data_IF_653239270508
#
_entry.id   IF_653239270508
#
_cell.length_a   1.000
_cell.length_b   1.000
_cell.length_c   1.000
_cell.angle_alpha   90.00
_cell.angle_beta   90.00
_cell.angle_gamma   90.00
#
_symmetry.space_group_name_H-M   'P 1'
#
loop_
_entity.id
_entity.type
_entity.pdbx_description
1 polymer ?
#
# COMPACT_ATOMS: atom_id res chain seq x y z
N UNK A 1 22.68 -6.62 12.69
CA UNK A 1 22.64 -5.37 12.09
C UNK A 1 21.94 -5.70 10.73
N UNK A 2 21.58 -4.67 9.73
CA UNK A 2 20.69 -4.89 8.14
C UNK A 2 21.91 -5.77 7.37
N UNK A 3 21.05 -6.05 6.37
CA UNK A 3 22.28 -6.71 5.13
C UNK A 3 22.16 -5.41 4.29
N UNK A 4 23.14 -5.70 3.85
CA UNK A 4 22.65 -4.18 2.25
C UNK A 4 21.34 -4.23 1.24
N UNK A 5 21.07 -5.21 1.17
CA UNK A 5 19.45 -4.95 0.78
C UNK A 5 18.96 -4.26 1.51
N UNK A 6 18.19 -4.82 2.64
CA UNK A 6 17.63 -4.41 3.44
C UNK A 6 17.99 -2.91 3.86
N UNK A 7 19.32 -2.18 4.22
CA UNK A 7 19.84 -0.91 4.63
C UNK A 7 19.10 0.03 3.27
N UNK A 8 19.28 -0.26 1.96
CA UNK A 8 18.78 0.29 0.96
C UNK A 8 16.94 0.38 0.63
N UNK A 9 16.16 -0.66 1.75
CA UNK A 9 14.83 -0.75 2.00
C UNK A 9 14.46 0.41 2.66
N UNK A 10 15.07 0.29 3.82
CA UNK A 10 14.70 1.35 5.42
C UNK A 10 15.27 2.57 4.62
N UNK A 11 16.59 3.10 4.28
CA UNK A 11 16.62 4.48 3.88
C UNK A 11 15.63 4.84 2.88
N UNK A 12 14.94 3.91 1.66
CA UNK A 12 13.53 3.98 1.03
C UNK A 12 12.60 4.67 1.65
N UNK A 13 12.42 4.21 2.84
CA UNK A 13 10.92 4.34 3.70
C UNK A 13 11.58 5.50 4.90
N UNK A 14 12.55 5.74 4.96
CA UNK A 14 12.82 6.76 6.27
C UNK A 14 13.15 8.18 5.13
N UNK A 15 13.25 8.27 4.08
CA UNK A 15 12.91 9.13 2.95
C UNK A 15 11.51 9.76 3.02
N UNK A 16 10.47 8.59 3.41
CA UNK A 16 8.96 9.38 3.27
C UNK A 16 8.59 10.05 4.81
N UNK A 17 9.33 9.71 6.19
CA UNK A 17 9.42 10.41 7.15
C UNK A 17 9.80 11.75 7.83
N UNK A 18 9.10 12.66 7.97
CA UNK A 18 9.51 14.01 8.53
C UNK A 18 10.83 14.07 9.00
N UNK A 19 11.51 15.11 9.39
CA UNK A 19 13.03 15.23 9.49
C UNK A 19 12.92 15.50 11.47
N UNK A 20 11.91 15.77 11.88
CA UNK A 20 11.54 15.83 13.07
C UNK A 20 11.77 14.41 13.78
N UNK A 21 10.55 13.80 12.96
CA UNK A 21 10.13 12.44 13.75
C UNK A 21 11.49 11.37 13.64
N UNK A 22 12.35 11.49 11.92
CA UNK A 22 13.49 11.07 12.08
C UNK A 22 14.52 11.18 13.05
N UNK A 23 14.77 12.57 13.43
CA UNK A 23 15.85 12.64 14.90
C UNK A 23 15.33 11.82 15.32
N UNK A 24 14.25 11.53 16.31
CA UNK A 24 13.90 10.73 17.38
C UNK A 24 13.67 9.68 17.20
N UNK A 25 13.79 9.01 16.17
CA UNK A 25 14.08 7.75 15.53
C UNK A 25 15.34 7.56 15.63
N UNK A 26 16.17 8.18 14.95
CA UNK A 26 18.03 8.12 15.03
C UNK A 26 18.55 7.81 16.67
N UNK A 27 17.90 9.26 17.74
CA UNK A 27 18.30 9.26 19.20
C UNK A 27 17.66 7.77 19.94
N UNK A 28 16.47 7.05 19.46
CA UNK A 28 16.03 5.76 20.08
C UNK A 28 16.90 5.22 19.41
N UNK A 29 17.54 4.74 18.78
CA UNK A 29 17.92 3.93 17.84
C UNK A 29 19.37 3.66 19.12
N UNK A 30 20.27 4.85 18.62
CA UNK A 30 21.29 4.91 20.06
C UNK A 30 21.40 4.95 21.14
N UNK A 31 20.09 4.53 21.73
CA UNK A 31 19.92 4.62 23.20
C UNK A 31 19.64 6.17 23.74
N UNK A 32 20.26 7.13 23.00
CA UNK A 32 20.61 8.66 22.88
C UNK A 32 22.17 9.33 22.97
N UNK A 33 22.88 8.02 22.64
CA UNK A 33 24.65 7.96 22.82
C UNK A 33 24.72 8.80 21.71
N UNK A 34 24.27 8.83 20.57
CA UNK A 34 24.65 9.61 19.93
C UNK A 34 23.17 9.92 19.07
N UNK A 35 23.40 12.01 18.76
CA UNK A 35 22.49 12.55 18.53
C UNK A 35 22.68 13.00 16.92
N UNK A 36 22.20 13.00 15.95
CA UNK A 36 21.83 13.31 14.82
C UNK A 36 21.24 15.06 14.65
N UNK A 37 22.40 15.64 13.79
CA UNK A 37 22.03 17.09 13.77
C UNK A 37 21.22 17.56 12.28
N UNK A 38 21.22 16.47 11.79
CA UNK A 38 20.80 16.56 10.49
C UNK A 38 19.84 15.70 9.54
N UNK A 39 19.24 15.21 9.26
CA UNK A 39 18.47 14.32 8.08
C UNK A 39 19.11 13.21 7.59
N UNK A 40 19.79 13.57 6.92
CA UNK A 40 20.85 12.64 6.19
C UNK A 40 21.97 11.64 7.64
N UNK A 41 22.24 12.62 8.23
CA UNK A 41 22.69 12.45 9.63
C UNK A 41 22.20 10.75 10.04
N UNK A 42 20.76 11.46 10.78
CA UNK A 42 19.85 10.30 11.11
C UNK A 42 19.23 9.11 10.40
N UNK A 43 18.99 9.17 9.21
CA UNK A 43 19.30 7.92 8.46
C UNK A 43 20.56 7.37 8.33
N UNK A 44 21.74 7.96 8.32
CA UNK A 44 22.96 6.75 8.16
C UNK A 44 22.63 6.29 9.99
N UNK A 45 22.95 7.47 11.07
CA UNK A 45 22.88 6.73 12.18
C UNK A 45 21.85 5.65 12.71
N UNK A 46 20.34 5.74 12.17
CA UNK A 46 19.47 4.75 12.03
C UNK A 46 19.92 3.38 11.86
N UNK A 47 20.56 3.57 10.30
CA UNK A 47 21.24 2.15 9.48
C UNK A 47 21.94 1.43 9.69
N UNK A 48 22.67 2.32 10.12
CA UNK A 48 23.89 1.79 10.98
C UNK A 48 24.14 1.13 12.27
N UNK A 49 23.13 1.51 12.84
CA UNK A 49 23.14 1.17 14.69
C UNK A 49 22.08 0.21 14.55
N UNK A 50 20.41 0.30 13.83
CA UNK A 50 19.55 -0.95 14.12
C UNK A 50 19.74 -2.20 13.98
N UNK A 51 19.61 -2.78 15.01
CA UNK A 51 19.91 -4.17 15.43
C UNK A 51 19.04 -4.95 14.33
N UNK A 52 17.73 -4.75 14.30
CA UNK A 52 16.34 -5.83 13.48
C UNK A 52 15.87 -5.09 12.65
N UNK A 53 15.04 -5.18 11.46
CA UNK A 53 14.12 -4.41 10.71
C UNK A 53 12.60 -5.03 11.86
N UNK A 54 12.28 -5.57 11.93
CA UNK A 54 11.45 -5.99 12.68
C UNK A 54 11.08 -4.40 13.76
N UNK A 55 11.89 -4.30 14.77
CA UNK A 55 12.46 -3.75 16.03
C UNK A 55 12.47 -2.64 15.56
N UNK A 56 12.95 -2.21 14.51
CA UNK A 56 12.80 -0.85 13.96
C UNK A 56 11.65 0.37 13.52
N UNK A 57 10.61 -1.12 12.81
CA UNK A 57 9.34 -0.43 11.95
C UNK A 57 8.61 -0.78 13.28
N UNK A 58 8.58 -1.35 14.54
CA UNK A 58 7.73 -1.90 15.64
C UNK A 58 8.18 -0.28 16.72
N UNK A 59 8.75 0.80 16.21
CA UNK A 59 9.09 2.06 16.86
C UNK A 59 8.06 2.74 16.68
N UNK A 60 7.33 3.95 17.80
CA UNK A 60 6.37 4.07 18.18
C UNK A 60 6.26 5.67 16.78
N UNK A 61 7.66 6.28 16.88
CA UNK A 61 7.42 7.23 15.67
C UNK A 61 7.50 6.55 14.16
N UNK A 62 7.49 5.39 13.84
CA UNK A 62 6.79 4.69 12.69
C UNK A 62 5.57 4.48 12.97
N UNK A 63 4.29 5.09 12.85
CA UNK A 63 3.26 4.75 12.99
C UNK A 63 3.18 4.22 11.91
N UNK A 64 1.58 3.66 12.09
CA UNK A 64 0.66 3.01 10.97
C UNK A 64 0.35 3.78 9.58
N UNK A 65 0.04 5.12 9.97
CA UNK A 65 0.05 5.93 9.02
C UNK A 65 1.29 5.73 7.72
N UNK A 66 2.37 5.78 8.62
CA UNK A 66 4.05 6.36 7.38
C UNK A 66 3.98 5.02 6.88
N UNK A 67 3.28 3.17 7.30
CA UNK A 67 4.09 2.08 6.79
C UNK A 67 2.65 1.70 5.96
N UNK A 68 2.14 2.31 6.05
CA UNK A 68 0.81 2.02 5.36
C UNK A 68 0.63 2.96 3.64
N UNK A 69 0.79 4.49 4.29
CA UNK A 69 1.61 5.24 2.96
C UNK A 69 2.26 4.97 2.50
N UNK A 70 3.72 4.54 2.61
CA UNK A 70 4.47 3.61 2.59
C UNK A 70 4.40 2.48 1.71
N UNK A 71 3.50 1.64 1.70
CA UNK A 71 3.27 0.23 0.75
C UNK A 71 1.93 0.84 -0.19
N UNK A 72 0.78 1.57 0.18
CA UNK A 72 0.12 2.46 -0.98
C UNK A 72 1.19 2.68 -2.23
N UNK A 73 1.93 3.42 -1.63
CA UNK A 73 2.86 4.11 -2.52
C UNK A 73 3.66 3.19 -3.36
N UNK A 74 3.82 2.06 -3.20
CA UNK A 74 4.76 1.02 -3.52
C UNK A 74 3.33 -0.32 -3.91
N UNK A 75 2.16 0.48 -4.05
CA UNK A 75 1.21 -0.61 -4.61
C UNK A 75 1.03 -1.79 -4.50
N UNK A 76 1.44 -2.08 -2.92
CA UNK A 76 1.94 -3.35 -2.57
C UNK A 76 0.09 -3.48 -1.89
N UNK A 77 -0.38 -4.80 -2.57
CA UNK A 77 -2.15 -5.22 -2.26
C UNK A 77 -2.20 -5.42 -0.62
N UNK A 78 -2.99 -4.53 0.25
CA UNK A 78 -3.04 -5.20 1.67
C UNK A 78 -4.73 -4.76 2.24
N UNK A 79 -5.33 -5.55 2.91
CA UNK A 79 -6.54 -5.46 3.46
C UNK A 79 -6.86 -3.69 3.77
N UNK A 80 -8.06 -3.88 3.84
CA UNK A 80 -7.97 -2.17 4.48
C UNK A 80 -8.32 -2.44 6.16
N UNK A 81 -8.72 -3.18 6.57
CA UNK A 81 -8.90 -3.18 8.55
C UNK A 81 -7.63 -3.24 8.86
N UNK A 82 -6.50 -3.31 8.42
CA UNK A 82 -4.92 -3.42 8.97
C UNK A 82 -4.51 -2.95 10.00
N UNK A 83 -4.03 -3.97 11.37
CA UNK A 83 -3.38 -3.25 12.54
C UNK A 83 -1.96 -3.42 12.41
N UNK A 84 -0.91 -2.65 13.17
CA UNK A 84 0.51 -2.47 12.83
C UNK A 84 1.31 -3.33 12.68
N UNK A 85 1.12 -4.43 13.15
CA UNK A 85 1.87 -5.44 12.98
C UNK A 85 2.01 -6.70 11.75
N UNK A 86 0.50 -6.51 11.16
CA UNK A 86 0.09 -7.29 9.85
C UNK A 86 0.89 -5.79 8.70
N UNK A 87 0.67 -4.68 8.36
CA UNK A 87 1.67 -3.49 7.96
C UNK A 87 3.13 -3.97 7.96
N UNK A 88 4.04 -4.22 9.52
CA UNK A 88 4.86 -4.87 9.51
C UNK A 88 5.94 -6.13 8.62
N UNK A 89 4.56 -7.17 8.88
CA UNK A 89 4.71 -7.83 8.49
C UNK A 89 4.70 -8.29 6.34
N UNK A 90 3.69 -7.49 6.14
CA UNK A 90 3.73 -7.00 4.68
C UNK A 90 4.88 -6.34 4.19
N UNK A 91 5.68 -5.35 4.91
CA UNK A 91 6.10 -4.77 4.59
C UNK A 91 7.84 -5.41 4.50
N UNK A 92 7.96 -6.34 5.67
CA UNK A 92 8.97 -6.87 5.36
C UNK A 92 8.96 -8.09 4.30
N UNK A 93 7.76 -8.49 4.15
CA UNK A 93 7.48 -9.75 3.06
C UNK A 93 7.65 -9.05 1.48
N UNK A 94 7.42 -7.40 1.32
CA UNK A 94 7.67 -7.00 -0.02
C UNK A 94 9.13 -6.59 -0.12
N UNK A 95 9.66 -6.75 0.97
CA UNK A 95 11.44 -6.27 1.11
C UNK A 95 12.14 -7.70 0.57
N UNK A 96 11.46 -8.77 1.15
CA UNK A 96 12.12 -9.77 0.83
C UNK A 96 12.34 -10.18 -0.90
N UNK A 97 11.03 -10.02 -1.19
CA UNK A 97 10.60 -10.05 -2.58
C UNK A 97 11.10 -9.32 -3.73
N UNK A 98 12.52 -8.92 -3.25
CA UNK A 98 13.10 -7.87 -4.05
C UNK A 98 12.78 -6.54 -4.21
N UNK A 99 11.77 -6.24 -3.82
CA UNK A 99 11.01 -5.03 -3.17
C UNK A 99 12.47 -3.34 -3.54
N UNK A 100 12.98 -3.58 -4.74
CA UNK A 100 13.95 -2.31 -4.96
C UNK A 100 12.71 -1.57 -5.79
N UNK A 101 12.87 -0.35 -5.71
CA UNK A 101 12.17 0.29 -6.81
C UNK A 101 12.48 0.57 -8.17
N UNK A 102 12.03 -0.40 -8.64
CA UNK A 102 12.35 -1.01 -10.43
C UNK A 102 10.59 -0.61 -10.70
N UNK A 103 10.36 0.31 -11.28
CA UNK A 103 8.88 0.35 -12.34
C UNK A 103 8.38 -1.03 -12.57
N UNK A 104 7.64 -1.57 -11.75
CA UNK A 104 6.99 -2.63 -11.85
C UNK A 104 5.47 -1.81 -12.40
N UNK A 105 5.64 -1.26 -13.84
CA UNK A 105 3.69 -1.13 -14.80
C UNK A 105 3.71 -2.35 -15.08
N UNK A 106 2.17 -2.54 -15.14
CA UNK A 106 0.81 -3.74 -15.33
C UNK A 106 1.41 -5.06 -14.75
N UNK A 107 -0.03 -5.13 -13.77
CA UNK A 107 -1.32 -5.56 -14.68
C UNK A 107 -2.58 -5.75 -13.88
N UNK A 108 -3.19 -4.13 -14.29
CA UNK A 108 -4.86 -4.59 -13.80
C UNK A 108 -5.10 -3.13 -15.03
N UNK A 109 -5.47 -3.61 -16.20
CA UNK A 109 -6.09 -3.25 -17.24
C UNK A 109 -6.63 -4.41 -18.29
N UNK A 110 -7.89 -4.63 -17.67
CA UNK A 110 -8.82 -5.58 -18.79
C UNK A 110 -9.08 -4.53 -19.86
N UNK A 111 -7.90 -4.93 -21.29
CA UNK A 111 -8.38 -4.92 -22.56
C UNK A 111 -9.89 -5.06 -22.73
N UNK A 112 -10.74 -3.97 -23.31
CA UNK A 112 -11.99 -4.41 -24.08
C UNK A 112 -11.94 -5.57 -24.76
N UNK A 113 -13.06 -6.47 -24.44
CA UNK A 113 -13.09 -7.49 -24.85
C UNK A 113 -13.41 -7.48 -26.57
N UNK A 114 -12.64 -7.77 -27.40
CA UNK A 114 -13.03 -8.39 -28.62
C UNK A 114 -13.17 -9.61 -29.06
N UNK A 115 -14.33 -9.95 -28.56
CA UNK A 115 -14.49 -11.57 -29.50
C UNK A 115 -14.37 -12.28 -30.28
N UNK A 116 -13.22 -13.47 -30.46
CA UNK A 116 -12.92 -14.11 -32.01
C UNK A 116 -12.03 -15.22 -31.04
N UNK A 117 -12.86 -16.28 -30.87
CA UNK A 117 -12.63 -17.93 -31.33
C UNK A 117 -10.96 -18.21 -31.01
N UNK A 118 -11.27 -18.96 -30.10
CA UNK A 118 -9.76 -20.35 -30.14
C UNK A 118 -8.37 -20.22 -29.21
N UNK A 119 -8.89 -21.16 -28.45
CA UNK A 119 -7.77 -22.09 -27.98
C UNK A 119 -6.54 -21.49 -27.11
N UNK A 120 -6.72 -22.17 -25.72
CA UNK A 120 -5.70 -22.49 -24.61
C UNK A 120 -4.66 -22.04 -24.62
N UNK A 121 -4.66 -20.98 -22.90
CA UNK A 121 -3.91 -21.48 -22.22
C UNK A 121 -4.47 -21.05 -20.49
N UNK A 122 -4.67 -22.27 -19.76
CA UNK A 122 -4.84 -21.72 -18.44
C UNK A 122 -3.85 -21.11 -17.51
N UNK A 123 -3.90 -20.27 -17.08
CA UNK A 123 -3.27 -19.57 -16.17
C UNK A 123 -3.87 -19.37 -14.51
N UNK A 124 -3.87 -20.52 -14.10
CA UNK A 124 -4.14 -20.49 -12.66
C UNK A 124 -3.59 -19.99 -11.91
N UNK A 125 -4.40 -18.19 -11.67
CA UNK A 125 -4.41 -17.41 -10.91
C UNK A 125 -5.17 -18.08 -9.76
N UNK A 126 -4.79 -17.44 -8.32
CA UNK A 126 -5.28 -18.43 -7.18
C UNK A 126 -6.72 -17.71 -7.30
N UNK A 127 -7.56 -18.33 -8.01
CA UNK A 127 -9.24 -17.81 -8.00
C UNK A 127 -9.72 -18.11 -6.46
N UNK A 128 -9.72 -16.12 -5.85
CA UNK A 128 -10.78 -16.79 -4.48
C UNK A 128 -10.82 -15.10 -3.71
N UNK A 129 -9.37 -14.32 -3.93
CA UNK A 129 -9.47 -13.23 -3.01
C UNK A 129 -9.72 -12.00 -3.71
N UNK A 130 -8.98 -11.97 -5.33
CA UNK A 130 -9.11 -10.61 -5.59
C UNK A 130 -10.72 -10.79 -6.53
N UNK A 131 -11.26 -12.07 -6.52
CA UNK A 131 -12.40 -12.28 -7.53
C UNK A 131 -13.73 -12.10 -6.52
N UNK A 132 -13.60 -12.56 -4.89
CA UNK A 132 -14.43 -11.99 -3.86
C UNK A 132 -14.21 -10.80 -3.80
N UNK A 133 -13.12 -9.98 -3.49
CA UNK A 133 -12.87 -8.52 -3.36
C UNK A 133 -14.25 -7.93 -4.38
N UNK A 134 -13.50 -8.30 -5.85
CA UNK A 134 -14.08 -7.72 -6.40
C UNK A 134 -15.92 -7.76 -6.69
N UNK A 135 -16.17 -8.65 -6.41
CA UNK A 135 -17.48 -8.99 -6.37
C UNK A 135 -18.21 -8.45 -5.31
N UNK A 136 -17.75 -8.39 -3.97
CA UNK A 136 -18.52 -7.35 -2.98
C UNK A 136 -17.95 -6.18 -3.34
N UNK A 137 -17.11 -5.64 -3.80
CA UNK A 137 -17.40 -4.22 -4.47
C UNK A 137 -18.08 -3.70 -5.48
N UNK A 138 -18.23 -4.98 -6.72
CA UNK A 138 -19.63 -4.71 -7.43
C UNK A 138 -20.81 -4.67 -6.74
N UNK A 139 -21.25 -5.88 -5.79
CA UNK A 139 -22.39 -5.96 -5.57
C UNK A 139 -22.47 -4.39 -3.80
N UNK A 140 -21.42 -4.10 -3.45
CA UNK A 140 -21.78 -2.50 -2.56
C UNK A 140 -22.35 -1.54 -3.77
N UNK A 141 -21.31 -1.29 -4.62
CA UNK A 141 -21.10 -0.26 -5.78
C UNK A 141 -22.53 0.60 -6.39
N UNK A 142 -23.17 -0.83 -6.71
CA UNK A 142 -24.39 -0.99 -7.53
C UNK A 142 -25.47 -0.96 -6.68
N UNK A 143 -25.51 -1.48 -5.41
CA UNK A 143 -26.43 -1.18 -4.46
C UNK A 143 -26.29 0.19 -4.63
N UNK A 144 -25.54 0.62 -4.03
CA UNK A 144 -25.42 2.48 -3.53
C UNK A 144 -25.93 3.32 -4.88
N UNK A 145 -25.48 2.96 -6.10
CA UNK A 145 -25.62 3.31 -7.04
C UNK A 145 -26.99 3.70 -7.50
N UNK A 146 -27.73 1.88 -7.55
CA UNK A 146 -29.13 1.99 -7.99
C UNK A 146 -30.18 2.68 -6.78
N UNK A 147 -29.66 2.45 -5.51
CA UNK A 147 -30.65 2.82 -4.14
C UNK A 147 -31.13 3.85 -4.68
N UNK A 148 -30.52 5.52 -4.67
CA UNK A 148 -31.40 6.89 -5.00
C UNK A 148 -32.04 6.72 -6.30
N UNK A 149 -32.18 5.74 -7.14
CA UNK A 149 -32.96 5.44 -8.26
C UNK A 149 -34.06 4.55 -8.04
N UNK A 150 -33.93 4.09 -6.84
CA UNK A 150 -35.26 2.79 -6.70
C UNK A 150 -36.02 3.28 -5.37
N UNK A 151 -35.24 3.75 -4.52
CA UNK A 151 -36.20 4.43 -3.03
C UNK A 151 -35.77 6.08 -3.29
N UNK A 152 -36.53 6.65 -2.89
CA UNK A 152 -36.48 8.24 -2.78
C UNK A 152 -35.91 8.61 -1.23
N UNK A 153 -34.58 8.66 -1.62
CA UNK A 153 -33.57 8.50 -0.13
C UNK A 153 -32.71 7.67 0.56
N UNK A 154 -32.23 7.15 -0.57
CA UNK A 154 -31.30 5.78 -0.73
C UNK A 154 -29.94 6.50 0.17
N UNK A 155 -28.87 6.22 0.76
CA UNK A 155 -27.42 6.49 1.27
C UNK A 155 -26.53 6.79 -0.13
N UNK A 156 -26.27 7.84 -0.41
CA UNK A 156 -25.46 8.52 -1.73
C UNK A 156 -24.51 7.62 -1.72
N UNK A 157 -23.60 7.26 -2.66
CA UNK A 157 -21.72 6.88 -2.66
C UNK A 157 -21.04 8.87 -2.54
N UNK A 158 -20.35 8.72 -1.16
CA UNK A 158 -20.04 10.05 -0.37
C UNK A 158 -18.64 9.71 -1.14
N UNK A 159 -17.66 10.94 -1.29
CA UNK A 159 -16.41 11.38 -1.68
C UNK A 159 -15.26 10.41 -0.30
N UNK A 160 -15.68 10.21 0.75
CA UNK A 160 -15.26 9.24 1.47
C UNK A 160 -15.16 7.67 1.62
N UNK A 161 -16.38 6.90 0.54
CA UNK A 161 -16.20 6.02 -0.04
C UNK A 161 -15.17 5.76 -1.07
N UNK A 162 -14.17 6.29 -1.64
CA UNK A 162 -13.34 6.10 -2.24
C UNK A 162 -11.62 6.89 -1.53
N UNK A 163 -10.75 6.39 -2.55
CA UNK A 163 -9.39 6.93 -1.95
C UNK A 163 -9.32 7.93 -2.58
N UNK A 164 -8.50 9.35 -2.14
CA UNK A 164 -8.34 10.22 -3.07
C UNK A 164 -7.61 10.21 -4.40
N UNK A 165 -7.19 9.51 -4.72
CA UNK A 165 -6.54 9.12 -6.28
C UNK A 165 -7.55 8.28 -6.83
N UNK A 166 -8.89 7.87 -6.51
CA UNK A 166 -10.22 7.56 -7.19
C UNK A 166 -10.12 7.84 -8.65
N UNK A 167 -10.15 7.20 -9.38
CA UNK A 167 -11.45 8.20 -10.69
C UNK A 167 -12.24 7.15 -11.18
N UNK A 168 -13.61 7.35 -11.67
CA UNK A 168 -14.17 6.24 -12.18
C UNK A 168 -15.31 6.89 -13.38
N UNK A 169 -15.28 6.58 -14.48
CA UNK A 169 -16.30 6.86 -15.55
C UNK A 169 -17.54 6.54 -15.93
N UNK A 170 -18.46 6.63 -15.60
CA UNK A 170 -19.72 5.78 -16.44
C UNK A 170 -20.14 6.17 -17.60
N UNK A 171 -20.27 5.34 -18.14
CA UNK A 171 -20.72 5.76 -19.77
C UNK A 171 -22.17 4.57 -20.09
N UNK A 172 -23.54 5.40 -19.50
CA UNK A 172 -24.83 5.37 -20.15
C UNK A 172 -24.85 5.16 -22.00
N UNK A 173 -24.65 4.16 -22.31
CA UNK A 173 -25.31 3.83 -23.70
C UNK A 173 -26.82 3.79 -23.95
N UNK A 174 -27.56 4.41 -24.72
CA UNK A 174 -28.78 4.96 -24.78
C UNK A 174 -29.14 3.23 -25.66
N UNK A 175 -30.12 2.44 -25.40
CA UNK A 175 -30.43 1.63 -26.26
C UNK A 175 -30.78 1.98 -27.20
N UNK A 176 -31.02 1.03 -28.73
CA UNK A 176 -31.80 1.24 -30.39
C UNK A 176 -33.25 1.63 -29.85
#
# INVERSE_FOLDING_TARGET
MLSDAEKVNVIDLLNTIPPEDLLDIARTTTSGIISAENQQEAVRIIVQHAEDVRSLLARKKITKTILFKYLHNKRVPFAAAIDKATLIDATIAFWQKGGTSGNVIQNCIPNPIIESNNHSQTTQSVPGLCDELAYKFCEWFFTKLNEPVVMLGGEKIVDNDFWCDASARITLKSGP
#
